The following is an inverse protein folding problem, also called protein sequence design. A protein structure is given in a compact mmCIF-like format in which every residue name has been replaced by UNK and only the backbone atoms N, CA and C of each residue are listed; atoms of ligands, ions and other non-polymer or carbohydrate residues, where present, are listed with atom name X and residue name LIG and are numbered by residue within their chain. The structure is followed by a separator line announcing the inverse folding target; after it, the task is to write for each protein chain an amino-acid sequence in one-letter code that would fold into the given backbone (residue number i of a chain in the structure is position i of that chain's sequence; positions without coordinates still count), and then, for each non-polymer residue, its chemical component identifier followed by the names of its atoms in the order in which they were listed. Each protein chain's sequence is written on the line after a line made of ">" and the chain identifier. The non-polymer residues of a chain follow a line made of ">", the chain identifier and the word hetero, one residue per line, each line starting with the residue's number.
data_IF_698988940051
#
_entry.id   IF_698988940051
#
_cell.length_a   1.000
_cell.length_b   1.000
_cell.length_c   1.000
_cell.angle_alpha   90.00
_cell.angle_beta   90.00
_cell.angle_gamma   90.00
#
_symmetry.space_group_name_H-M   'P 1'
#
loop_
_entity.id
_entity.type
_entity.pdbx_description
1 polymer ?
#
# COMPACT_ATOMS: atom_id res chain seq x y z
N UNK A 1 8.39 -8.16 -2.22
CA UNK A 1 8.13 -6.91 -2.11
C UNK A 1 7.53 -6.35 -3.23
N UNK A 2 7.77 -6.63 -4.51
CA UNK A 2 7.74 -6.26 -5.81
C UNK A 2 6.03 -5.61 -6.12
N UNK A 3 5.44 -6.92 -5.73
CA UNK A 3 3.87 -6.67 -5.97
C UNK A 3 3.33 -5.60 -4.95
N UNK A 4 3.66 -5.57 -3.62
CA UNK A 4 2.90 -4.89 -3.28
C UNK A 4 3.71 -3.22 -3.84
N UNK A 5 5.04 -2.72 -4.10
CA UNK A 5 4.65 -1.55 -4.78
C UNK A 5 4.21 -1.46 -5.97
N UNK A 6 4.11 -2.25 -6.99
CA UNK A 6 3.37 -2.31 -8.11
C UNK A 6 1.70 -1.76 -7.91
N UNK A 7 1.62 -2.45 -7.12
CA UNK A 7 0.18 -2.21 -6.37
C UNK A 7 -0.21 -0.16 -5.55
N UNK A 8 0.94 -0.19 -5.16
CA UNK A 8 0.92 1.18 -4.41
C UNK A 8 0.98 2.21 -5.59
N UNK A 9 1.45 1.77 -7.05
CA UNK A 9 2.13 2.42 -8.06
C UNK A 9 1.08 3.01 -8.91
N UNK A 10 -0.10 1.62 -8.83
CA UNK A 10 -1.50 1.93 -9.43
C UNK A 10 -2.22 2.34 -8.86
N UNK A 11 -2.56 2.38 -7.44
CA UNK A 11 -3.28 2.56 -6.26
C UNK A 11 -4.40 3.91 -6.71
N UNK A 12 -5.74 4.25 -6.54
CA UNK A 12 -6.53 4.82 -6.58
C UNK A 12 -7.38 5.33 -5.68
N UNK A 13 -7.60 6.43 -5.56
CA UNK A 13 -8.77 6.81 -4.17
C UNK A 13 -9.91 6.68 -4.47
N UNK A 14 -10.60 5.43 -3.94
CA UNK A 14 -12.11 4.92 -4.21
C UNK A 14 -12.99 6.08 -3.44
N UNK A 15 -14.48 5.51 -3.73
CA UNK A 15 -15.03 6.22 -2.81
C UNK A 15 -15.64 5.81 -1.32
N UNK A 16 -15.65 4.54 -1.59
CA UNK A 16 -15.53 3.93 -0.17
C UNK A 16 -14.41 2.53 0.31
N UNK A 17 -14.89 2.52 1.56
CA UNK A 17 -13.34 1.69 2.22
C UNK A 17 -13.18 0.47 1.36
N UNK A 18 -12.21 -0.25 0.90
CA UNK A 18 -11.74 -1.52 0.11
C UNK A 18 -10.44 -1.77 0.46
N UNK A 19 -10.47 -3.60 0.35
CA UNK A 19 -8.88 -3.65 -0.11
C UNK A 19 -8.56 -3.38 -1.32
N UNK A 20 -7.21 -3.21 -1.19
CA UNK A 20 -6.60 -2.57 -3.05
C UNK A 20 -5.51 -4.19 -3.20
N UNK A 21 -4.64 -4.32 -2.30
CA UNK A 21 -3.49 -5.86 -2.27
C UNK A 21 -3.98 -6.48 -0.82
N UNK A 22 -4.38 -7.40 -1.41
CA UNK A 22 -3.67 -8.34 -0.09
C UNK A 22 -2.83 -9.79 -0.42
N UNK A 23 -1.89 -9.34 0.15
CA UNK A 23 -0.63 -10.50 0.15
C UNK A 23 -0.79 -11.88 0.54
N UNK A 24 -1.85 -12.00 1.61
CA UNK A 24 -1.71 -12.83 2.64
C UNK A 24 -2.14 -14.17 2.12
N UNK A 25 -2.94 -14.08 0.83
CA UNK A 25 -3.66 -15.07 -0.06
C UNK A 25 -2.52 -16.15 -0.71
N UNK A 26 -1.26 -15.93 -0.34
CA UNK A 26 -0.05 -16.59 -0.90
C UNK A 26 0.15 -16.23 -2.57
N UNK A 27 -0.63 -15.34 -3.13
CA UNK A 27 -0.56 -15.60 -4.48
C UNK A 27 0.73 -14.52 -5.04
N UNK A 28 1.22 -14.08 -4.31
CA UNK A 28 1.96 -12.82 -4.16
C UNK A 28 3.31 -13.04 -3.72
N UNK A 29 4.36 -13.62 -3.75
CA UNK A 29 5.45 -14.61 -2.66
C UNK A 29 6.22 -13.02 -2.44
N UNK A 30 6.72 -13.06 -1.17
CA UNK A 30 7.24 -12.01 -0.40
C UNK A 30 6.59 -11.08 0.25
N UNK A 31 5.00 -11.22 -0.19
CA UNK A 31 3.97 -9.72 0.81
C UNK A 31 3.36 -10.71 1.12
N UNK A 32 3.04 -11.61 1.65
CA UNK A 32 2.58 -12.53 2.53
C UNK A 32 1.78 -11.95 3.86
N UNK A 33 2.69 -11.20 4.23
CA UNK A 33 2.61 -10.04 5.60
C UNK A 33 1.75 -9.17 5.89
N UNK A 34 1.58 -8.91 4.15
CA UNK A 34 1.29 -7.41 3.79
C UNK A 34 -0.07 -7.30 3.55
N UNK A 35 -0.89 -6.04 3.30
CA UNK A 35 -2.15 -5.50 2.82
C UNK A 35 -2.19 -4.28 2.86
N UNK A 36 -2.71 -3.68 1.61
CA UNK A 36 -3.09 -2.14 1.38
C UNK A 36 -4.50 -2.55 1.14
N UNK A 37 -5.35 -1.29 1.77
CA UNK A 37 -6.81 -0.74 2.10
C UNK A 37 -6.79 0.54 2.04
N UNK A 38 -7.86 1.10 1.02
CA UNK A 38 -8.17 2.48 1.22
C UNK A 38 -9.27 2.61 1.62
N UNK A 39 -8.94 3.35 3.04
CA UNK A 39 -10.03 3.93 3.66
C UNK A 39 -9.98 5.77 3.06
N UNK A 40 -11.08 6.33 2.54
CA UNK A 40 -10.92 7.30 1.95
C UNK A 40 -10.87 8.44 3.32
N UNK A 41 -9.64 10.06 3.47
CA UNK A 41 -9.16 9.84 1.86
C UNK A 41 -8.03 9.34 2.30
N UNK A 42 -7.72 8.24 2.94
CA UNK A 42 -6.10 7.69 3.43
C UNK A 42 -5.87 6.34 2.98
N UNK A 43 -4.74 5.67 2.56
CA UNK A 43 -4.84 4.27 2.19
C UNK A 43 -3.60 3.95 3.47
N UNK A 44 -4.09 2.20 4.14
CA UNK A 44 -3.61 2.10 4.90
C UNK A 44 -2.42 0.78 4.42
N UNK A 45 -1.52 0.71 4.91
CA UNK A 45 -0.40 -0.14 4.35
C UNK A 45 -0.66 -0.88 5.60
N UNK A 46 -0.71 -2.49 6.30
CA UNK A 46 -1.18 -2.92 6.91
C UNK A 46 0.26 -4.41 7.54
N UNK A 47 1.47 -4.79 8.00
CA UNK A 47 2.40 -5.63 8.06
C UNK A 47 1.38 -6.93 9.18
N UNK A 48 1.52 -7.84 9.25
CA UNK A 48 1.10 -9.05 10.00
C UNK A 48 2.44 -9.19 10.45
N UNK A 49 2.86 -8.69 12.10
CA UNK A 49 4.35 -8.99 12.21
C UNK A 49 4.84 -7.21 12.26
N UNK A 50 5.95 -7.65 12.32
CA UNK A 50 6.46 -6.21 12.79
C UNK A 50 7.66 -6.02 11.24
N UNK A 51 7.79 -4.48 11.09
CA UNK A 51 8.19 -4.00 10.01
C UNK A 51 9.52 -3.40 10.41
N UNK A 52 10.21 -2.87 9.34
CA UNK A 52 11.98 -3.11 9.67
C UNK A 52 11.74 -1.60 9.29
N UNK A 53 12.63 -0.87 9.89
CA UNK A 53 12.68 1.12 9.74
C UNK A 53 13.03 1.43 8.01
N UNK A 54 13.51 0.51 7.41
CA UNK A 54 13.66 0.38 6.02
C UNK A 54 12.64 0.45 4.74
N UNK A 55 11.81 -0.90 5.24
CA UNK A 55 10.29 -1.09 4.48
C UNK A 55 9.13 0.06 4.65
N UNK A 56 9.21 0.24 6.34
CA UNK A 56 8.44 1.70 6.67
C UNK A 56 8.95 2.79 5.78
N UNK A 57 9.90 3.50 5.59
CA UNK A 57 10.56 4.28 5.06
C UNK A 57 10.29 4.03 3.65
N UNK A 58 10.38 2.59 2.73
CA UNK A 58 10.13 2.84 1.56
C UNK A 58 9.04 2.51 0.85
N UNK A 59 8.19 2.58 2.05
CA UNK A 59 6.58 2.32 1.57
C UNK A 59 6.17 3.88 1.67
N UNK A 60 6.47 4.39 2.88
CA UNK A 60 6.11 5.44 3.02
C UNK A 60 6.27 6.81 2.19
N UNK A 61 7.36 6.63 1.45
CA UNK A 61 8.02 6.99 0.20
C UNK A 61 7.28 6.71 -0.88
N UNK A 62 6.76 5.32 -1.38
CA UNK A 62 6.04 5.02 -2.50
C UNK A 62 4.86 5.54 -2.50
N UNK A 63 4.65 5.62 -0.99
CA UNK A 63 2.69 6.30 -0.92
C UNK A 63 2.65 7.86 -1.30
N UNK A 64 3.04 8.21 -0.76
CA UNK A 64 3.45 9.47 -0.54
C UNK A 64 3.35 10.32 -2.09
N UNK A 65 4.22 9.29 -3.30
CA UNK A 65 4.61 9.79 -4.62
C UNK A 65 3.76 9.30 -5.61
N UNK A 66 3.22 8.44 -5.00
CA UNK A 66 1.32 8.37 -5.77
C UNK A 66 0.11 9.08 -5.39
N UNK A 67 0.93 9.62 -4.01
CA UNK A 67 -0.67 10.91 -3.85
C UNK A 67 -0.42 11.63 -4.42
N UNK A 68 0.85 12.13 -4.82
CA UNK A 68 1.33 13.23 -5.30
C UNK A 68 0.83 13.22 -6.96
N UNK A 69 0.85 11.77 -7.20
CA UNK A 69 0.56 11.69 -8.87
C UNK A 69 -1.14 12.25 -8.76
N UNK A 70 -1.60 11.32 -8.05
CA UNK A 70 -3.45 11.73 -8.13
C UNK A 70 -3.93 12.50 -7.37
N UNK A 71 -3.48 13.28 -6.64
CA UNK A 71 -4.35 13.94 -5.48
C UNK A 71 -3.26 15.29 -4.95
N UNK A 72 -2.29 16.05 -5.72
CA UNK A 72 -1.20 16.96 -5.47
C UNK A 72 -1.53 17.88 -4.45
N UNK A 73 -2.78 17.87 -4.39
CA UNK A 73 -3.60 18.90 -3.57
C UNK A 73 -4.30 18.66 -2.09
N UNK A 74 -3.76 17.21 -1.71
CA UNK A 74 -3.98 16.91 -0.09
C UNK A 74 -3.05 16.42 0.53
#
# INVERSE_FOLDING_TARGET
>A
MQALFDAITTAVMTTDAQRIFHGRGGLHPGCEAWTLDAYPPVWLVTKFGQATAEEQAALTTALQARQAQIAPDQ
#
